data_IF_671492982885
#
_entry.id   IF_671492982885
#
_cell.length_a   1.000
_cell.length_b   1.000
_cell.length_c   1.000
_cell.angle_alpha   90.00
_cell.angle_beta   90.00
_cell.angle_gamma   90.00
#
_symmetry.space_group_name_H-M   'P 1'
#
loop_
_entity.id
_entity.type
_entity.pdbx_description
1 polymer ?
#
# COMPACT_ATOMS: atom_id res chain seq x y z
N UNK A 1 17.59 24.00 -0.60
CA UNK A 1 16.97 23.04 -1.11
C UNK A 1 16.83 21.57 -0.39
N UNK A 2 16.08 21.24 0.24
CA UNK A 2 16.44 19.49 0.71
C UNK A 2 16.80 18.99 -0.85
N UNK A 3 17.39 17.64 -0.29
CA UNK A 3 17.85 17.00 -1.58
C UNK A 3 16.23 15.88 -1.83
N UNK A 4 16.01 15.84 -3.08
CA UNK A 4 14.50 14.88 -4.10
C UNK A 4 15.18 13.50 -3.89
N UNK A 5 14.30 13.03 -3.86
CA UNK A 5 14.71 11.19 -4.10
C UNK A 5 13.05 10.87 -4.60
N UNK A 6 12.55 10.26 -5.91
CA UNK A 6 11.23 9.49 -6.38
C UNK A 6 11.24 8.36 -5.39
N UNK A 7 10.58 7.50 -5.48
CA UNK A 7 9.49 6.76 -4.53
C UNK A 7 9.97 5.36 -5.04
N UNK A 8 11.04 5.34 -5.95
CA UNK A 8 11.58 3.91 -7.04
C UNK A 8 12.94 4.07 -6.38
N UNK A 9 13.45 5.09 -6.34
CA UNK A 9 14.47 5.22 -5.68
C UNK A 9 14.70 5.13 -4.18
N UNK A 10 13.40 5.47 -3.46
CA UNK A 10 13.22 4.91 -1.82
C UNK A 10 13.54 3.85 -1.99
N UNK A 11 12.63 2.89 -2.47
CA UNK A 11 12.55 1.43 -2.20
C UNK A 11 13.95 0.88 -2.19
N UNK A 12 14.67 0.99 -3.79
CA UNK A 12 15.87 0.55 -4.18
C UNK A 12 16.67 1.02 -2.86
N UNK A 13 17.24 2.10 -2.39
CA UNK A 13 17.75 2.17 -1.24
C UNK A 13 17.22 1.64 0.00
N UNK A 14 16.27 1.37 0.41
CA UNK A 14 15.68 0.76 1.62
C UNK A 14 16.44 -0.92 1.72
N UNK A 15 16.29 -1.26 0.06
CA UNK A 15 16.62 -2.70 0.12
C UNK A 15 17.87 -2.76 -0.15
N UNK A 16 18.50 -2.07 -0.57
CA UNK A 16 20.23 -1.85 -0.41
C UNK A 16 20.71 -1.90 0.77
N UNK A 17 19.84 -0.96 1.58
CA UNK A 17 20.60 -0.99 3.14
C UNK A 17 20.09 -2.11 3.62
N UNK A 18 18.94 -2.66 3.37
CA UNK A 18 19.11 -3.88 4.22
C UNK A 18 19.76 -5.14 4.02
N UNK A 19 20.07 -5.08 2.75
CA UNK A 19 21.15 -5.77 2.25
C UNK A 19 22.50 -6.19 2.49
N UNK A 20 22.85 -4.70 3.12
CA UNK A 20 24.18 -4.59 3.07
C UNK A 20 24.63 -4.34 4.95
N UNK A 21 23.16 -4.36 5.53
CA UNK A 21 23.00 -5.01 7.01
C UNK A 21 23.09 -6.53 7.09
N UNK A 22 22.33 -7.46 6.47
CA UNK A 22 21.57 -8.65 6.93
C UNK A 22 22.34 -9.24 5.66
N UNK A 23 23.06 -10.33 5.49
CA UNK A 23 23.50 -11.01 4.12
C UNK A 23 22.27 -12.50 4.01
N UNK A 24 21.27 -12.53 5.49
CA UNK A 24 20.19 -13.18 5.14
C UNK A 24 19.15 -12.79 4.13
N UNK A 25 19.33 -11.15 4.38
CA UNK A 25 18.26 -10.32 2.78
C UNK A 25 18.32 -10.88 1.77
N UNK A 26 17.43 -11.36 0.76
CA UNK A 26 17.56 -11.67 -0.53
C UNK A 26 16.44 -11.49 -1.49
N UNK A 27 16.72 -10.90 -2.65
CA UNK A 27 15.83 -10.56 -3.27
C UNK A 27 15.54 -11.93 -4.87
N UNK A 28 14.31 -12.46 -4.67
CA UNK A 28 13.52 -13.32 -5.82
C UNK A 28 12.81 -12.21 -6.46
N UNK A 29 13.11 -12.92 -8.33
CA UNK A 29 11.18 -12.30 -8.93
C UNK A 29 11.97 -12.18 -10.14
N UNK A 30 11.01 -12.09 -11.28
CA UNK A 30 11.34 -11.62 -12.62
C UNK A 30 11.71 -10.61 -13.01
N UNK A 31 12.55 -11.04 -14.03
CA UNK A 31 13.56 -10.04 -14.36
C UNK A 31 14.16 -9.07 -13.71
N UNK A 32 14.23 -9.49 -12.03
CA UNK A 32 15.00 -8.58 -10.80
C UNK A 32 16.47 -8.59 -11.33
N UNK A 33 17.24 -9.70 -11.52
CA UNK A 33 18.39 -9.03 -12.02
C UNK A 33 19.21 -8.38 -13.01
N UNK A 34 20.68 -8.09 -12.95
CA UNK A 34 21.50 -7.23 -13.93
C UNK A 34 21.42 -7.30 -15.35
N UNK A 35 21.28 -8.43 -15.84
CA UNK A 35 20.48 -9.09 -16.95
C UNK A 35 19.25 -8.71 -17.74
N UNK A 36 18.63 -8.76 -16.56
CA UNK A 36 17.03 -8.37 -17.04
C UNK A 36 16.90 -6.89 -16.90
N UNK A 37 18.20 -5.92 -16.61
CA UNK A 37 18.06 -4.72 -15.89
C UNK A 37 17.44 -4.10 -14.88
N UNK A 38 17.01 -4.74 -13.78
CA UNK A 38 16.46 -4.64 -12.57
C UNK A 38 15.43 -4.27 -12.52
N UNK A 39 14.33 -5.11 -12.56
CA UNK A 39 13.36 -5.43 -12.76
C UNK A 39 12.53 -4.56 -13.91
N UNK A 40 11.01 -4.63 -14.04
CA UNK A 40 10.10 -4.07 -14.89
C UNK A 40 10.59 -2.21 -14.76
N UNK A 41 10.25 -2.56 -13.58
CA UNK A 41 10.26 -0.91 -12.93
C UNK A 41 11.80 -0.11 -12.46
N UNK A 42 12.88 -0.82 -12.37
CA UNK A 42 14.07 -1.01 -11.80
C UNK A 42 13.90 -0.33 -10.88
N UNK A 43 13.21 -0.94 -10.04
CA UNK A 43 13.49 -0.95 -8.67
C UNK A 43 14.86 -1.49 -8.04
N UNK A 44 15.21 -2.77 -8.68
CA UNK A 44 16.16 -3.46 -7.95
C UNK A 44 17.47 -3.27 -9.21
N UNK A 45 17.50 -2.23 -9.47
CA UNK A 45 18.78 -1.95 -10.66
C UNK A 45 20.34 -1.64 -9.93
N UNK A 46 21.44 -2.34 -10.16
CA UNK A 46 22.61 -2.41 -9.44
C UNK A 46 22.78 -2.93 -7.95
N UNK A 47 21.64 -3.70 -7.73
CA UNK A 47 21.34 -4.34 -6.06
C UNK A 47 22.34 -5.75 -7.06
N UNK A 48 22.34 -6.46 -8.68
CA UNK A 48 22.96 -7.69 -8.52
C UNK A 48 24.27 -7.33 -8.58
N UNK A 49 25.20 -6.16 -9.23
CA UNK A 49 26.71 -5.91 -9.18
C UNK A 49 27.05 -5.54 -7.68
N UNK A 50 26.49 -5.66 -7.17
CA UNK A 50 26.45 -4.86 -5.42
C UNK A 50 26.71 -6.39 -4.90
N UNK A 51 25.55 -7.25 -4.77
CA UNK A 51 25.20 -8.31 -4.21
C UNK A 51 25.73 -9.81 -4.18
N UNK A 52 25.74 -9.57 -6.17
CA UNK A 52 25.57 -11.22 -6.66
C UNK A 52 24.72 -11.86 -6.53
N UNK A 53 24.56 -12.20 -8.46
CA UNK A 53 23.32 -13.25 -8.75
C UNK A 53 22.90 -14.41 -7.36
N UNK A 54 23.13 -14.69 -6.28
CA UNK A 54 23.08 -15.42 -5.49
C UNK A 54 22.22 -14.61 -4.64
N UNK A 55 22.23 -13.62 -3.90
CA UNK A 55 21.14 -12.56 -3.15
C UNK A 55 20.14 -12.23 -4.38
N UNK A 56 20.34 -11.92 -5.24
CA UNK A 56 19.42 -10.84 -6.56
C UNK A 56 19.33 -12.34 -7.74
N UNK A 57 18.03 -13.02 -7.35
CA UNK A 57 17.88 -14.20 -8.45
C UNK A 57 16.46 -13.72 -9.49
N UNK A 58 16.93 -13.47 -10.68
CA UNK A 58 16.45 -13.84 -11.60
C UNK A 58 15.57 -15.09 -11.62
N UNK A 59 13.85 -15.82 -11.91
CA UNK A 59 13.34 -16.39 -11.85
C UNK A 59 12.84 -16.71 -12.67
N UNK A 60 12.46 -17.96 -13.22
CA UNK A 60 11.25 -18.22 -14.69
C UNK A 60 10.00 -17.90 -14.29
N UNK A 61 8.91 -17.57 -15.06
CA UNK A 61 7.95 -17.23 -14.78
C UNK A 61 7.21 -18.22 -14.18
N UNK A 62 6.67 -18.02 -12.89
CA UNK A 62 5.91 -19.03 -11.96
C UNK A 62 5.76 -18.20 -10.29
N UNK A 63 4.63 -17.58 -10.24
CA UNK A 63 4.62 -16.84 -9.40
C UNK A 63 4.23 -17.71 -7.87
N UNK A 64 3.88 -18.73 -8.46
CA UNK A 64 3.21 -19.93 -7.15
C UNK A 64 4.92 -20.49 -6.47
N UNK A 65 5.71 -20.59 -7.25
CA UNK A 65 7.19 -21.12 -6.99
C UNK A 65 8.48 -19.85 -6.34
N UNK A 66 8.06 -18.66 -6.83
CA UNK A 66 8.69 -17.25 -6.34
C UNK A 66 8.33 -17.73 -5.11
N UNK A 67 7.27 -17.54 -4.69
CA UNK A 67 6.38 -17.18 -3.41
C UNK A 67 6.84 -18.32 -2.55
N UNK A 68 6.23 -19.72 -2.71
CA UNK A 68 7.04 -20.97 -2.31
C UNK A 68 7.96 -20.96 -2.04
N UNK A 69 9.15 -20.52 -2.94
CA UNK A 69 10.52 -20.80 -2.63
C UNK A 69 10.88 -19.33 -1.54
N UNK A 70 10.44 -18.43 -1.22
CA UNK A 70 10.47 -17.51 -0.55
C UNK A 70 9.62 -17.60 0.75
N UNK A 71 8.88 -18.72 0.94
CA UNK A 71 8.56 -19.09 2.13
C UNK A 71 9.52 -20.22 2.79
N UNK A 72 9.71 -21.06 1.95
CA UNK A 72 10.99 -22.00 2.22
C UNK A 72 12.11 -20.99 2.90
N UNK A 73 12.44 -20.21 2.32
CA UNK A 73 13.78 -19.47 2.45
C UNK A 73 13.11 -18.52 3.96
N UNK A 74 12.22 -18.46 4.04
CA UNK A 74 12.13 -17.57 5.09
C UNK A 74 12.52 -18.77 6.44
N UNK A 75 11.59 -19.85 5.97
CA UNK A 75 11.80 -21.28 7.14
C UNK A 75 13.43 -21.52 7.48
N UNK A 76 14.00 -20.98 6.89
CA UNK A 76 15.78 -21.56 6.85
C UNK A 76 16.34 -20.04 7.35
N UNK A 77 15.73 -19.19 7.98
CA UNK A 77 16.77 -18.24 8.15
C UNK A 77 16.96 -17.05 7.58
N UNK A 78 16.50 -17.18 6.13
CA UNK A 78 16.51 -15.84 5.44
C UNK A 78 15.24 -14.91 5.48
N UNK A 79 15.74 -13.55 4.98
CA UNK A 79 14.86 -12.70 4.89
C UNK A 79 14.60 -12.20 3.06
N UNK A 80 13.48 -13.01 2.95
CA UNK A 80 13.40 -13.03 1.10
C UNK A 80 12.44 -11.58 0.70
N UNK A 81 12.58 -11.40 0.01
CA UNK A 81 11.60 -10.22 -0.59
C UNK A 81 11.47 -11.34 -1.88
N UNK A 82 10.14 -11.45 -2.35
CA UNK A 82 9.54 -11.71 -3.49
C UNK A 82 9.09 -10.24 -3.87
N UNK A 83 9.10 -10.54 -5.25
CA UNK A 83 8.62 -9.06 -6.30
C UNK A 83 7.69 -10.18 -7.49
N UNK A 84 6.44 -9.99 -7.33
CA UNK A 84 5.70 -9.97 -8.61
C UNK A 84 5.14 -8.76 -9.02
N UNK A 85 5.58 -8.16 -10.75
CA UNK A 85 5.65 -6.98 -10.59
C UNK A 85 3.97 -6.57 -10.69
N UNK A 86 3.50 -7.01 -10.86
CA UNK A 86 1.55 -7.05 -10.99
C UNK A 86 0.80 -7.22 -10.00
N UNK A 87 -0.09 -6.81 -9.71
CA UNK A 87 -0.55 -7.56 -8.03
C UNK A 87 -2.04 -8.41 -8.42
N UNK A 88 -2.42 -8.82 -10.05
CA UNK A 88 -3.32 -9.44 -11.02
C UNK A 88 -2.24 -10.77 -10.54
N UNK A 89 -0.81 -10.52 -10.83
CA UNK A 89 -0.35 -12.18 -10.97
C UNK A 89 -0.43 -13.03 -9.29
N UNK A 90 0.01 -11.80 -8.54
CA UNK A 90 0.20 -12.49 -7.09
C UNK A 90 -0.94 -13.33 -6.99
N UNK A 91 -2.31 -13.58 -7.39
CA UNK A 91 -3.30 -14.33 -7.73
C UNK A 91 -2.93 -15.77 -7.76
N UNK A 92 -1.82 -16.10 -8.83
CA UNK A 92 -1.40 -17.38 -8.76
C UNK A 92 -0.45 -17.74 -7.49
N UNK A 93 -0.54 -17.04 -6.81
CA UNK A 93 0.90 -17.78 -5.53
C UNK A 93 -0.59 -18.02 -4.54
N UNK A 94 -2.13 -17.21 -4.71
CA UNK A 94 -2.64 -17.36 -3.18
C UNK A 94 -2.26 -18.92 -2.39
N UNK A 95 -2.55 -19.47 -2.73
CA UNK A 95 -1.68 -20.53 -1.59
C UNK A 95 -0.58 -20.61 -0.94
N UNK A 96 0.36 -19.81 -1.68
CA UNK A 96 1.58 -20.07 -0.77
C UNK A 96 1.46 -18.19 0.18
N UNK A 97 0.80 -17.16 -0.11
CA UNK A 97 0.35 -17.03 0.80
C UNK A 97 -0.86 -17.03 1.45
N UNK A 98 -1.60 -17.69 1.41
CA UNK A 98 -2.84 -17.68 2.46
C UNK A 98 -2.50 -18.88 2.95
N UNK A 99 -2.19 -20.18 2.96
CA UNK A 99 -2.13 -21.35 3.27
C UNK A 99 -0.58 -21.51 3.85
N UNK A 100 0.22 -21.36 3.82
CA UNK A 100 1.81 -21.02 4.08
C UNK A 100 1.75 -19.79 4.94
N UNK A 101 2.76 -18.68 4.39
CA UNK A 101 3.11 -17.19 4.77
C UNK A 101 1.95 -16.65 5.78
N UNK A 102 0.70 -16.73 5.84
CA UNK A 102 0.11 -16.05 6.69
C UNK A 102 -0.11 -16.95 7.85
N UNK A 103 -0.01 -18.22 7.90
CA UNK A 103 -0.91 -19.55 8.93
C UNK A 103 0.47 -20.15 9.75
N UNK A 104 1.72 -20.39 8.93
CA UNK A 104 2.35 -21.65 9.74
C UNK A 104 2.91 -20.76 11.18
N UNK A 105 3.13 -19.39 11.23
CA UNK A 105 3.68 -19.02 12.86
C UNK A 105 2.78 -19.27 13.83
N UNK A 106 0.87 -19.16 13.47
CA UNK A 106 0.08 -19.80 14.53
C UNK A 106 0.07 -21.17 14.42
N UNK A 107 0.28 -22.00 13.07
CA UNK A 107 0.01 -23.52 13.25
C UNK A 107 1.28 -24.15 14.25
N UNK A 108 2.45 -23.26 13.85
CA UNK A 108 3.54 -24.13 14.67
C UNK A 108 3.59 -23.76 16.37
N UNK A 109 2.51 -22.92 16.92
CA UNK A 109 2.90 -22.13 18.22
C UNK A 109 3.78 -20.98 18.48
N UNK A 110 4.12 -20.38 17.19
CA UNK A 110 5.02 -19.28 17.68
C UNK A 110 6.59 -19.83 17.43
N UNK A 111 6.50 -20.78 17.16
CA UNK A 111 7.64 -21.63 16.96
C UNK A 111 8.85 -21.42 15.34
N UNK A 112 7.99 -20.88 14.75
CA UNK A 112 8.27 -20.50 13.46
C UNK A 112 7.67 -18.90 12.71
N UNK A 113 8.75 -18.56 11.79
CA UNK A 113 8.46 -17.25 11.12
C UNK A 113 8.95 -17.13 10.05
N UNK A 114 8.18 -16.05 9.50
CA UNK A 114 8.05 -16.20 7.95
C UNK A 114 8.21 -14.70 7.64
N UNK A 115 9.26 -14.72 7.55
CA UNK A 115 9.73 -12.81 7.82
C UNK A 115 10.20 -12.37 6.07
N UNK A 116 8.94 -12.55 4.97
CA UNK A 116 8.52 -12.44 4.12
C UNK A 116 7.85 -11.27 3.36
N UNK A 117 8.47 -10.50 2.74
CA UNK A 117 8.18 -9.16 2.15
C UNK A 117 8.09 -9.63 0.51
N UNK A 118 6.40 -9.46 0.13
CA UNK A 118 5.56 -9.42 -1.02
C UNK A 118 5.62 -8.06 -1.82
N UNK A 119 6.24 -7.75 -2.80
CA UNK A 119 6.48 -6.57 -3.53
C UNK A 119 5.51 -6.76 -4.44
N UNK A 120 4.64 -5.93 -5.21
CA UNK A 120 3.94 -5.70 -5.74
C UNK A 120 3.25 -4.45 -6.23
N UNK A 121 2.88 -4.38 -7.78
CA UNK A 121 2.22 -2.36 -8.17
C UNK A 121 0.94 -2.83 -8.33
N UNK A 122 0.82 -2.04 -8.68
CA UNK A 122 -1.06 -1.97 -9.14
C UNK A 122 -1.23 -0.70 -9.57
N UNK A 123 -2.05 -0.03 -9.64
CA UNK A 123 -2.75 1.64 -10.64
C UNK A 123 -3.30 1.02 -11.68
N UNK A 124 -4.48 2.43 -11.58
CA UNK A 124 -5.19 2.34 -12.72
C UNK A 124 -5.14 3.92 -13.17
N UNK A 125 -5.48 4.57 -14.26
CA UNK A 125 -4.98 5.79 -14.80
C UNK A 125 -3.59 5.32 -15.85
N UNK A 126 -3.39 4.19 -16.39
CA UNK A 126 -2.20 4.26 -17.57
C UNK A 126 -2.59 2.91 -18.45
N UNK A 127 -3.92 2.63 -18.43
CA UNK A 127 -4.55 2.02 -19.82
C UNK A 127 -3.96 0.21 -19.93
N UNK A 128 -3.92 -0.02 -18.42
CA UNK A 128 -2.79 -1.43 -18.57
C UNK A 128 -4.76 -2.46 -18.63
N UNK A 129 -5.71 -2.00 -18.38
CA UNK A 129 -6.71 -2.61 -18.37
C UNK A 129 -7.11 -3.65 -17.10
N UNK A 130 -8.15 -4.84 -17.54
CA UNK A 130 -8.41 -5.45 -16.27
C UNK A 130 -7.63 -6.79 -15.23
N UNK A 131 -7.01 -6.78 -15.97
CA UNK A 131 -5.81 -8.33 -15.68
C UNK A 131 -4.39 -7.47 -15.36
N UNK A 132 -3.87 -6.32 -15.48
CA UNK A 132 -2.70 -5.48 -14.97
C UNK A 132 -2.85 -4.25 -13.52
N UNK A 133 -3.74 -3.70 -13.26
CA UNK A 133 -5.02 -2.70 -12.48
C UNK A 133 -5.49 -3.02 -11.28
N UNK A 134 -5.93 -4.15 -11.06
CA UNK A 134 -6.96 -4.37 -9.60
C UNK A 134 -5.58 -4.20 -8.70
N UNK A 135 -6.47 -3.49 -7.49
CA UNK A 135 -6.36 -3.05 -6.43
C UNK A 135 -6.74 -4.20 -5.50
N UNK A 136 -6.40 -5.58 -4.83
CA UNK A 136 -6.59 -6.41 -4.33
C UNK A 136 -6.83 -6.27 -2.90
N UNK A 137 -6.52 -5.40 -2.27
CA UNK A 137 -5.54 -5.00 -0.48
C UNK A 137 -6.51 -5.76 0.19
N UNK A 138 -8.01 -5.85 -0.08
CA UNK A 138 -9.03 -6.47 0.46
C UNK A 138 -8.91 -7.83 0.79
N UNK A 139 -8.54 -8.91 -0.51
CA UNK A 139 -8.28 -10.07 -0.25
C UNK A 139 -7.41 -10.40 0.93
N UNK A 140 -6.21 -9.50 0.38
CA UNK A 140 -5.05 -9.64 1.53
C UNK A 140 -5.14 -9.22 3.61
N UNK A 141 -6.14 -8.63 3.19
CA UNK A 141 -6.73 -7.66 4.88
C UNK A 141 -7.48 -8.89 5.25
N UNK A 142 -8.48 -9.57 4.13
CA UNK A 142 -9.09 -10.74 5.05
C UNK A 142 -8.57 -11.52 5.81
N UNK A 143 -7.11 -12.00 5.25
CA UNK A 143 -6.19 -13.11 5.81
C UNK A 143 -5.23 -12.86 7.30
N UNK A 144 -5.77 -13.14 8.33
CA UNK A 144 -5.26 -13.49 9.36
C UNK A 144 -3.64 -13.67 9.72
N UNK A 145 -3.00 -12.83 9.86
CA UNK A 145 -1.36 -13.58 9.91
C UNK A 145 -0.50 -12.75 8.83
N UNK A 146 -1.30 -11.66 7.44
CA UNK A 146 -0.67 -11.10 6.81
C UNK A 146 -0.78 -9.63 7.19
N UNK A 147 0.71 -8.64 6.71
CA UNK A 147 0.32 -7.25 7.12
C UNK A 147 0.49 -6.70 5.41
N UNK A 148 -0.21 -5.58 5.31
CA UNK A 148 -0.89 -5.05 4.63
C UNK A 148 0.03 -3.50 4.55
N UNK A 149 0.11 -3.09 3.39
CA UNK A 149 1.26 -1.46 3.83
C UNK A 149 1.25 -1.16 2.17
N UNK A 150 1.31 0.01 2.18
CA UNK A 150 0.97 1.11 0.74
C UNK A 150 1.47 2.70 0.94
N UNK A 151 2.57 2.76 0.60
CA UNK A 151 3.09 4.14 0.38
C UNK A 151 2.50 4.85 -0.32
N UNK A 152 2.61 6.42 0.19
CA UNK A 152 2.39 7.42 -1.02
C UNK A 152 3.30 8.41 -1.61
N UNK A 153 4.02 8.12 -1.08
CA UNK A 153 5.58 9.15 -0.97
C UNK A 153 6.51 8.32 -1.14
N UNK A 154 7.94 8.97 -1.12
CA UNK A 154 9.15 8.16 -1.09
C UNK A 154 9.93 8.37 0.25
N UNK A 155 9.37 9.18 1.02
CA UNK A 155 9.70 8.71 2.78
C UNK A 155 9.08 7.59 3.37
N UNK A 156 7.27 7.49 3.12
CA UNK A 156 6.71 6.15 3.60
C UNK A 156 7.39 5.28 3.01
N UNK A 157 7.72 4.90 1.36
CA UNK A 157 7.72 3.99 0.74
C UNK A 157 9.22 3.37 1.11
N UNK A 158 10.80 4.48 1.67
CA UNK A 158 11.48 3.80 2.21
C UNK A 158 11.12 3.49 3.69
N UNK A 159 10.77 4.14 4.62
CA UNK A 159 10.95 3.96 5.91
C UNK A 159 9.87 2.36 6.38
N UNK A 160 8.98 2.09 5.52
CA UNK A 160 7.73 0.70 5.32
C UNK A 160 8.39 0.08 4.71
N UNK A 161 9.45 0.18 3.81
CA UNK A 161 10.32 -1.04 2.92
C UNK A 161 11.21 -1.64 4.11
N UNK A 162 12.17 -0.68 5.02
CA UNK A 162 12.81 -1.29 5.72
C UNK A 162 12.60 -1.63 6.81
N UNK A 163 10.93 -1.57 7.19
CA UNK A 163 10.14 -2.05 8.44
C UNK A 163 9.42 -2.78 8.54
N UNK A 164 9.12 -3.47 6.61
CA UNK A 164 8.53 -4.43 6.35
C UNK A 164 10.02 -5.51 6.42
N UNK A 165 10.77 -5.74 5.96
CA UNK A 165 12.11 -6.22 5.84
C UNK A 165 12.66 -6.75 7.25
N UNK A 166 12.60 -5.95 8.32
CA UNK A 166 12.69 -5.98 9.45
C UNK A 166 11.65 -6.76 10.21
N UNK A 167 10.59 -7.15 9.95
CA UNK A 167 9.33 -7.36 10.60
C UNK A 167 9.24 -9.09 10.11
N UNK A 168 8.94 -10.09 11.57
CA UNK A 168 9.22 -11.14 11.40
C UNK A 168 8.31 -12.21 10.70
N UNK A 169 6.69 -11.06 10.44
CA UNK A 169 5.46 -11.73 10.14
C UNK A 169 5.63 -11.30 8.02
N UNK A 170 4.83 -12.24 7.73
CA UNK A 170 4.62 -11.58 6.31
C UNK A 170 4.49 -10.36 6.00
N UNK A 171 4.51 -9.31 5.13
CA UNK A 171 3.85 -8.03 4.29
C UNK A 171 3.96 -8.12 2.68
N UNK A 172 2.82 -7.84 2.86
CA UNK A 172 2.44 -7.34 1.26
C UNK A 172 2.53 -6.04 1.39
N UNK A 173 3.46 -5.88 -0.08
CA UNK A 173 4.06 -4.66 -0.42
C UNK A 173 3.61 -3.77 -1.17
N UNK A 174 2.56 -3.13 -1.26
CA UNK A 174 1.90 -2.62 -2.67
C UNK A 174 1.97 -1.07 -3.35
N UNK A 175 2.93 -1.02 -4.10
CA UNK A 175 3.21 -0.22 -4.70
C UNK A 175 2.45 0.54 -5.94
N UNK A 176 2.18 1.64 -6.17
CA UNK A 176 0.88 2.00 -7.47
C UNK A 176 2.75 3.32 -8.31
N UNK A 177 1.84 2.42 -9.42
CA UNK A 177 2.93 3.08 -10.62
C UNK A 177 2.91 4.11 -10.51
N UNK A 178 1.70 4.67 -10.22
CA UNK A 178 1.46 6.06 -11.09
C UNK A 178 2.33 7.38 -9.81
N UNK A 179 3.02 6.53 -8.77
CA UNK A 179 4.27 7.21 -7.44
C UNK A 179 5.17 7.08 -7.64
N UNK A 180 5.70 5.89 -8.24
CA UNK A 180 6.94 5.57 -8.97
C UNK A 180 8.10 6.74 -8.71
N UNK A 181 7.11 7.73 -10.06
CA UNK A 181 8.15 9.09 -10.38
C UNK A 181 7.79 10.11 -9.48
N UNK A 182 7.38 10.41 -8.52
CA UNK A 182 7.14 11.03 -7.78
C UNK A 182 7.87 11.53 -6.72
N UNK A 183 8.59 13.11 -6.77
CA UNK A 183 9.70 13.10 -6.05
C UNK A 183 9.01 13.97 -4.77
N UNK A 184 9.87 13.51 -3.17
CA UNK A 184 9.22 13.97 -2.30
C UNK A 184 11.00 14.56 -0.96
N UNK A 185 11.02 15.09 -0.68
CA UNK A 185 11.71 15.29 -0.10
C UNK A 185 12.78 13.96 0.96
N UNK A 186 14.06 14.10 0.15
CA UNK A 186 14.95 12.81 0.64
C UNK A 186 15.15 13.11 2.40
N UNK A 187 14.36 11.60 3.11
CA UNK A 187 14.49 11.95 4.54
C UNK A 187 16.03 11.30 5.20
N UNK A 188 16.80 10.99 3.79
CA UNK A 188 18.20 10.06 4.52
C UNK A 188 18.04 8.50 4.58
N UNK A 189 19.29 8.24 4.58
CA UNK A 189 19.67 7.10 4.87
C UNK A 189 18.91 6.27 6.51
N UNK A 190 18.44 4.90 6.42
CA UNK A 190 18.23 4.27 7.75
C UNK A 190 16.94 4.64 8.31
N UNK A 191 16.21 5.74 7.10
CA UNK A 191 14.39 6.12 7.26
C UNK A 191 13.80 4.68 7.67
N UNK A 192 12.66 4.85 8.88
CA UNK A 192 11.85 3.71 9.49
C UNK A 192 10.75 4.35 9.63
N UNK A 193 9.80 3.99 8.96
CA UNK A 193 8.03 4.23 9.46
C UNK A 193 7.73 2.85 10.07
N UNK A 194 6.92 3.18 11.72
CA UNK A 194 6.57 1.92 12.02
C UNK A 194 5.51 1.15 11.10
N UNK A 195 5.05 0.01 11.14
CA UNK A 195 3.92 -0.40 10.47
C UNK A 195 2.78 -0.53 11.38
N UNK A 196 1.74 -0.08 10.37
CA UNK A 196 0.43 0.10 11.80
C UNK A 196 0.68 0.99 12.11
N UNK A 197 0.86 2.19 12.02
CA UNK A 197 1.04 3.73 12.27
C UNK A 197 0.71 4.74 10.63
N UNK A 198 -0.51 5.14 10.88
CA UNK A 198 -1.29 6.31 9.92
C UNK A 198 -0.40 8.03 10.51
N UNK A 199 -0.31 8.64 9.24
CA UNK A 199 -0.13 9.75 9.33
C UNK A 199 -1.43 10.92 9.09
N UNK A 200 -1.18 12.09 9.69
CA UNK A 200 -1.84 13.31 9.62
C UNK A 200 -1.31 14.01 8.42
N UNK A 201 -1.76 13.68 7.04
CA UNK A 201 -1.09 14.03 5.85
C UNK A 201 -1.31 15.81 5.72
N UNK A 202 -2.40 15.85 6.37
CA UNK A 202 -3.39 17.25 6.39
C UNK A 202 -3.85 17.64 7.62
N UNK A 203 -4.01 18.62 8.57
CA UNK A 203 -4.73 18.64 9.70
C UNK A 203 -5.94 19.85 9.29
N UNK A 204 -6.96 19.26 9.89
CA UNK A 204 -8.34 19.75 9.86
C UNK A 204 -9.34 19.18 10.78
N UNK A 205 -10.78 20.50 10.39
CA UNK A 205 -11.27 20.38 11.77
C UNK A 205 -12.93 20.07 11.56
N UNK A 206 -13.25 19.60 9.91
CA UNK A 206 -14.43 20.41 9.50
C UNK A 206 -15.01 18.36 8.97
N UNK A 207 -14.24 18.08 8.37
CA UNK A 207 -14.26 16.67 8.02
C UNK A 207 -12.92 15.82 7.64
N UNK A 208 -12.60 14.69 8.10
CA UNK A 208 -11.42 13.89 7.58
C UNK A 208 -11.85 13.18 6.54
N UNK A 209 -10.79 13.18 5.44
CA UNK A 209 -10.40 11.52 4.33
C UNK A 209 -9.58 11.09 4.72
N UNK A 210 -10.36 9.65 4.99
CA UNK A 210 -9.13 8.30 5.42
C UNK A 210 -8.67 8.09 4.21
N UNK A 211 -7.56 7.66 3.38
CA UNK A 211 -7.12 7.20 2.76
C UNK A 211 -6.09 6.68 2.52
N UNK A 212 -5.09 6.20 1.62
CA UNK A 212 -3.80 5.14 1.32
C UNK A 212 -3.17 5.18 0.32
N UNK A 213 -2.14 5.05 -0.14
CA UNK A 213 -1.44 4.95 -1.67
C UNK A 213 -1.91 6.08 -1.90
N UNK A 214 -1.70 6.14 -3.70
CA UNK A 214 -1.79 7.10 -4.63
C UNK A 214 -3.23 8.11 -4.29
N UNK A 215 -4.19 7.61 -3.71
CA UNK A 215 -5.42 8.49 -3.24
C UNK A 215 -5.45 9.46 -2.17
N UNK A 216 -3.89 9.48 -1.43
CA UNK A 216 -3.78 10.60 -0.50
C UNK A 216 -3.21 11.48 -1.58
N UNK A 217 -2.76 11.97 -2.88
CA UNK A 217 -2.32 13.09 -3.18
C UNK A 217 -3.80 13.59 -4.07
N UNK A 218 -4.40 12.92 -4.24
CA UNK A 218 -6.14 13.37 -4.68
C UNK A 218 -6.72 14.00 -3.39
N UNK A 219 -6.92 13.05 -2.34
CA UNK A 219 -7.02 13.66 -1.16
C UNK A 219 -6.51 15.11 -0.55
N UNK A 220 -5.21 14.72 -0.45
CA UNK A 220 -4.58 16.66 -0.08
C UNK A 220 -4.62 17.66 -1.48
N UNK A 221 -4.86 17.45 -2.79
CA UNK A 221 -5.04 18.35 -3.66
C UNK A 221 -6.42 19.05 -3.10
N UNK A 222 -7.87 17.69 -3.41
CA UNK A 222 -9.11 18.34 -2.74
C UNK A 222 -9.06 19.30 -1.63
N UNK A 223 -8.13 18.49 -0.53
CA UNK A 223 -8.52 19.40 0.37
C UNK A 223 -8.12 20.81 0.40
N UNK A 224 -6.92 21.34 -0.31
CA UNK A 224 -6.04 22.54 -0.44
C UNK A 224 -7.56 22.99 -1.20
N UNK A 225 -8.07 22.41 -2.27
CA UNK A 225 -9.45 23.68 -2.84
C UNK A 225 -10.57 23.96 -2.31
N UNK A 226 -11.39 22.94 -1.26
CA UNK A 226 -12.62 23.08 -0.04
C UNK A 226 -12.03 24.19 0.60
N UNK A 227 -10.23 23.88 1.00
CA UNK A 227 -9.91 25.15 2.24
C UNK A 227 -9.98 26.51 1.43
N UNK A 228 -10.46 26.79 0.47
CA UNK A 228 -10.81 28.06 -0.35
C UNK A 228 -12.50 28.21 -0.49
N UNK A 229 -13.15 27.06 0.12
CA UNK A 229 -14.89 27.61 0.44
C UNK A 229 -14.92 27.30 1.92
N UNK A 230 -13.60 27.46 2.40
CA UNK A 230 -14.10 27.32 3.99
C UNK A 230 -14.11 26.04 4.73
N UNK A 231 -14.02 25.27 4.12
CA UNK A 231 -14.28 23.82 4.32
C UNK A 231 -12.54 23.71 4.83
N UNK A 232 -12.43 22.72 6.10
CA UNK A 232 -11.33 22.45 6.70
C UNK A 232 -11.27 21.33 6.81
N UNK A 233 -10.48 20.46 5.73
CA UNK A 233 -10.39 19.06 5.70
C UNK A 233 -9.23 18.48 5.95
N UNK A 234 -9.11 17.34 6.92
CA UNK A 234 -7.77 16.73 7.77
C UNK A 234 -7.96 15.30 6.63
N UNK A 235 -6.88 14.57 6.47
CA UNK A 235 -6.39 14.11 5.71
C UNK A 235 -5.78 13.13 6.46
N UNK A 236 -6.05 11.74 6.57
CA UNK A 236 -5.65 10.74 7.50
C UNK A 236 -4.48 9.44 5.85
N UNK A 237 -3.12 9.55 6.26
CA UNK A 237 -2.75 8.42 5.51
C UNK A 237 -2.47 7.24 6.19
N UNK A 238 -3.15 5.97 5.77
CA UNK A 238 -2.85 4.98 6.61
C UNK A 238 -1.94 4.29 6.51
N UNK A 239 -1.20 4.20 5.91
CA UNK A 239 0.10 3.76 5.13
C UNK A 239 0.22 2.12 5.19
N UNK A 240 -0.58 1.86 6.35
CA UNK A 240 -0.91 0.39 6.70
C UNK A 240 -2.21 -0.46 6.76
N UNK A 241 -2.53 -0.98 5.60
CA UNK A 241 -4.32 -1.07 5.73
C UNK A 241 -4.83 -2.61 6.56
N UNK A 242 -3.54 -3.10 6.99
CA UNK A 242 -3.77 -4.47 8.03
C UNK A 242 -2.20 -4.49 8.66
N UNK A 243 -2.80 -4.40 10.25
CA UNK A 243 -3.32 -4.12 10.78
C UNK A 243 -3.55 -2.03 10.77
N UNK A 244 -4.17 -1.46 10.80
CA UNK A 244 -4.34 0.10 10.48
C UNK A 244 -4.54 0.67 11.64
N UNK A 245 -3.91 1.69 11.62
CA UNK A 245 -4.29 2.77 13.23
C UNK A 245 -5.64 3.05 13.56
N UNK A 246 -6.10 2.56 14.06
CA UNK A 246 -7.42 2.49 14.66
C UNK A 246 -7.62 4.07 15.53
N UNK A 247 -6.83 3.89 16.24
CA UNK A 247 -6.66 4.49 17.30
C UNK A 247 -6.75 6.20 16.28
N UNK A 248 -5.60 6.44 15.54
CA UNK A 248 -5.54 7.81 14.80
C UNK A 248 -6.85 7.82 14.05
N UNK A 249 -6.96 6.90 13.65
CA UNK A 249 -8.33 7.53 12.29
C UNK A 249 -10.01 8.01 13.07
N UNK A 250 -9.87 6.98 14.95
CA UNK A 250 -10.67 7.46 15.07
C UNK A 250 -11.07 8.67 15.45
N UNK A 251 -9.64 8.61 16.09
CA UNK A 251 -9.63 10.35 17.15
C UNK A 251 -9.83 11.33 16.20
N UNK A 252 -9.11 11.13 14.55
CA UNK A 252 -9.68 12.55 13.59
C UNK A 252 -11.18 12.45 13.26
N UNK A 253 -11.56 11.66 13.31
CA UNK A 253 -13.29 11.55 12.92
C UNK A 253 -13.62 12.32 14.03
N UNK A 254 -13.91 11.59 15.30
CA UNK A 254 -14.30 12.19 16.26
C UNK A 254 -14.02 13.96 16.73
N UNK A 255 -12.85 13.99 16.59
CA UNK A 255 -12.76 15.42 16.31
C UNK A 255 -13.46 16.19 15.18
N UNK A 256 -13.81 15.76 13.97
CA UNK A 256 -14.07 16.48 12.86
C UNK A 256 -15.88 15.80 12.82
N UNK A 257 -16.37 14.94 13.46
CA UNK A 257 -17.57 14.50 13.25
C UNK A 257 -17.93 13.75 12.36
N UNK A 258 -17.16 14.13 10.41
CA UNK A 258 -17.44 13.51 9.65
C UNK A 258 -16.19 12.69 8.93
N UNK A 259 -16.89 11.85 8.35
CA UNK A 259 -15.81 10.98 7.72
C UNK A 259 -16.44 10.44 6.22
N UNK A 260 -14.79 10.57 5.39
CA UNK A 260 -14.86 10.28 3.67
C UNK A 260 -13.83 9.14 3.74
N UNK A 261 -14.18 8.18 3.08
CA UNK A 261 -13.14 6.51 3.10
C UNK A 261 -13.04 7.03 1.70
N UNK A 262 -11.66 6.96 1.13
CA UNK A 262 -11.43 6.82 0.12
C UNK A 262 -10.65 5.83 -0.71
N UNK A 263 -10.17 4.90 -1.61
CA UNK A 263 -9.65 4.57 -1.89
C UNK A 263 -9.63 3.89 -3.69
N UNK A 264 -8.68 3.07 -3.96
CA UNK A 264 -8.36 3.09 -5.47
C UNK A 264 -9.44 1.65 -6.10
N UNK A 265 -9.68 0.62 -5.19
CA UNK A 265 -10.04 -0.66 -5.27
C UNK A 265 -11.45 -0.45 -5.51
N UNK A 266 -12.16 -0.81 -5.91
CA UNK A 266 -13.55 -1.29 -6.11
C UNK A 266 -14.40 -0.87 -4.75
N UNK A 267 -15.37 -0.29 -4.79
CA UNK A 267 -15.98 0.44 -3.73
C UNK A 267 -16.80 -0.50 -2.84
N UNK A 268 -17.19 -1.63 -4.01
CA UNK A 268 -17.97 -2.92 -3.13
C UNK A 268 -16.97 -3.90 -2.52
N UNK A 269 -17.60 -4.37 -1.19
CA UNK A 269 -16.43 -5.53 -0.71
C UNK A 269 -14.41 -4.86 -0.29
N UNK A 270 -14.38 -3.52 -0.82
CA UNK A 270 -13.24 -2.79 -0.20
C UNK A 270 -13.11 -2.49 0.89
N UNK A 271 -11.28 -2.03 1.66
CA UNK A 271 -11.17 -1.91 2.43
C UNK A 271 -12.18 -1.09 2.98
N UNK A 272 -12.59 -0.03 2.73
CA UNK A 272 -13.54 1.05 2.65
C UNK A 272 -14.49 0.82 3.52
N UNK A 273 -14.82 -0.35 3.31
CA UNK A 273 -16.56 -1.21 4.12
C UNK A 273 -16.30 -1.65 5.57
N UNK A 274 -15.04 -2.02 5.83
CA UNK A 274 -14.79 -2.37 7.19
C UNK A 274 -14.41 -1.02 8.10
N UNK A 275 -13.95 0.06 7.41
CA UNK A 275 -13.18 1.30 8.07
C UNK A 275 -14.55 1.82 8.10
N UNK A 276 -15.64 1.82 7.20
CA UNK A 276 -16.81 2.46 7.64
C UNK A 276 -17.49 2.09 8.90
N UNK A 277 -17.43 0.32 8.60
CA UNK A 277 -18.33 -0.65 9.43
C UNK A 277 -17.71 -0.08 11.29
N UNK A 278 -16.56 0.15 11.63
CA UNK A 278 -16.43 0.00 12.57
C UNK A 278 -15.81 1.88 13.27
N UNK A 279 -16.19 2.77 12.69
CA UNK A 279 -16.17 3.94 12.83
C UNK A 279 -17.87 4.19 13.22
N UNK A 280 -18.47 3.42 12.26
CA UNK A 280 -20.04 3.42 13.16
C UNK A 280 -20.47 2.79 14.09
N UNK A 281 -19.31 1.63 15.18
CA UNK A 281 -19.61 0.98 16.19
C UNK A 281 -18.66 1.96 17.02
N UNK A 282 -18.13 2.29 16.66
CA UNK A 282 -16.96 3.38 17.81
C UNK A 282 -17.53 4.61 18.21
N UNK A 283 -18.00 5.36 17.11
CA UNK A 283 -18.28 6.90 16.87
C UNK A 283 -20.07 7.22 16.70
N UNK A 284 -21.08 5.88 16.90
CA UNK A 284 -22.16 5.86 16.82
C UNK A 284 -22.84 6.90 18.06
N UNK A 285 -24.08 8.12 17.27
CA UNK A 285 -24.50 8.90 17.71
C UNK A 285 -23.17 10.35 17.63
N UNK A 286 -21.95 10.46 17.65
CA UNK A 286 -21.06 11.64 17.61
C UNK A 286 -20.88 11.69 16.09
N UNK A 287 -21.00 10.70 14.95
CA UNK A 287 -21.15 11.30 13.89
C UNK A 287 -22.51 12.38 13.51
N UNK A 288 -22.08 13.10 12.68
CA UNK A 288 -22.65 14.23 12.35
C UNK A 288 -23.44 14.01 10.57
N UNK A 289 -22.81 12.69 10.28
CA UNK A 289 -22.88 12.36 8.65
C UNK A 289 -23.05 10.84 8.82
N UNK A 290 -23.75 10.12 7.82
CA UNK A 290 -23.23 8.92 7.79
C UNK A 290 -21.99 9.30 6.90
N UNK A 291 -21.06 7.90 7.76
CA UNK A 291 -19.64 7.71 6.78
C UNK A 291 -19.46 7.37 5.27
N UNK A 292 -19.61 8.39 4.69
CA UNK A 292 -19.11 8.34 2.82
C UNK A 292 -18.47 7.51 2.58
N UNK A 293 -18.27 6.41 1.09
CA UNK A 293 -17.10 5.84 0.77
C UNK A 293 -17.19 5.73 -0.84
N UNK A 294 -15.96 6.16 -1.01
CA UNK A 294 -15.50 6.52 -2.37
C UNK A 294 -14.50 5.52 -3.06
N UNK A 295 -14.71 4.81 -3.97
CA UNK A 295 -13.93 3.45 -4.60
C UNK A 295 -14.41 4.04 -6.34
N UNK A 296 -13.03 2.77 -6.87
CA UNK A 296 -13.76 2.40 -8.33
C UNK A 296 -15.25 2.02 -8.23
N UNK A 297 -15.30 1.91 -9.21
CA UNK A 297 -16.52 1.26 -10.13
C UNK A 297 -16.72 -0.19 -9.98
N UNK A 298 -17.62 -1.02 -9.88
CA UNK A 298 -17.61 -2.90 -9.67
C UNK A 298 -17.75 -3.27 -11.09
N UNK A 299 -16.75 -2.94 -11.89
CA UNK A 299 -16.47 -3.74 -12.78
C UNK A 299 -14.98 -4.09 -13.29
N UNK A 300 -14.57 -4.38 -14.11
CA UNK A 300 -13.05 -5.16 -14.20
C UNK A 300 -12.34 -3.45 -14.88
N UNK A 301 -11.09 -2.96 -14.76
CA UNK A 301 -11.07 -1.73 -15.05
C UNK A 301 -10.75 -1.80 -16.58
N UNK A 302 -11.03 -0.74 -16.83
CA UNK A 302 -11.21 -0.40 -18.61
C UNK A 302 -10.01 0.41 -18.99
N UNK A 303 -9.40 -0.56 -20.06
CA UNK A 303 -8.65 -0.06 -20.56
C UNK A 303 -8.64 1.20 -21.64
N UNK A 304 -9.51 1.40 -22.05
CA UNK A 304 -10.14 2.95 -22.94
C UNK A 304 -10.13 3.93 -21.80
N UNK A 305 -8.75 4.75 -22.08
CA UNK A 305 -9.04 6.19 -21.17
C UNK A 305 -10.17 6.83 -20.63
N UNK A 306 -10.94 7.04 -21.70
CA UNK A 306 -12.60 7.87 -20.81
C UNK A 306 -12.74 6.90 -20.20
N UNK A 307 -13.18 5.90 -20.82
CA UNK A 307 -13.99 4.58 -19.56
C UNK A 307 -12.81 4.63 -18.26
N UNK A 308 -11.78 4.54 -18.48
CA UNK A 308 -11.01 4.31 -17.04
C UNK A 308 -10.82 5.56 -16.13
N UNK A 309 -10.92 6.60 -17.00
CA UNK A 309 -11.27 8.15 -16.08
C UNK A 309 -12.35 7.98 -15.08
N UNK A 310 -13.99 7.67 -16.12
CA UNK A 310 -15.17 7.01 -15.45
C UNK A 310 -14.88 6.13 -14.51
N UNK A 311 -14.38 5.27 -14.59
CA UNK A 311 -13.83 4.20 -12.99
C UNK A 311 -13.51 4.58 -12.06
N UNK A 312 -12.20 5.63 -12.53
CA UNK A 312 -11.46 5.46 -10.75
C UNK A 312 -12.80 6.58 -10.23
N UNK A 313 -11.88 6.56 -8.71
CA UNK A 313 -12.61 8.13 -8.39
C UNK A 313 -11.69 9.13 -8.37
N UNK A 314 -12.89 9.79 -9.21
CA UNK A 314 -12.31 11.39 -9.47
C UNK A 314 -12.03 12.01 -8.65
N UNK A 315 -11.54 13.96 -8.55
CA UNK A 315 -11.51 14.58 -7.83
C UNK A 315 -12.62 15.30 -7.71
N UNK A 316 -13.50 15.33 -8.48
CA UNK A 316 -14.73 16.02 -8.03
C UNK A 316 -15.86 15.30 -7.21
N UNK A 317 -15.63 13.61 -7.50
CA UNK A 317 -16.71 12.95 -6.38
C UNK A 317 -16.21 13.03 -5.02
N UNK A 318 -14.77 13.22 -4.84
CA UNK A 318 -13.96 13.65 -3.55
C UNK A 318 -14.46 14.97 -3.16
N UNK A 319 -14.45 15.83 -3.50
CA UNK A 319 -15.47 17.20 -3.60
C UNK A 319 -16.80 16.81 -3.08
N UNK A 320 -17.21 16.74 -3.71
CA UNK A 320 -18.96 16.13 -3.43
C UNK A 320 -18.94 15.67 -2.55
N UNK A 321 -18.39 14.88 -2.11
CA UNK A 321 -18.69 13.69 -0.87
C UNK A 321 -18.37 14.27 0.72
N UNK A 322 -17.23 14.95 0.05
CA UNK A 322 -17.10 15.89 1.71
C UNK A 322 -18.24 17.09 1.89
N UNK A 323 -18.80 17.87 0.75
CA UNK A 323 -20.12 18.90 0.68
C UNK A 323 -21.21 18.34 1.20
N UNK A 324 -21.07 16.91 0.62
CA UNK A 324 -22.64 16.51 0.81
C UNK A 324 -22.44 15.82 2.56
N UNK A 325 -21.51 15.65 2.74
CA UNK A 325 -20.93 15.26 4.66
C UNK A 325 -21.33 16.56 4.92
N UNK A 326 -20.53 17.60 4.90
CA UNK A 326 -21.38 19.04 5.55
C UNK A 326 -22.52 19.47 5.45
N UNK A 327 -23.39 19.40 4.56
CA UNK A 327 -24.59 19.49 4.27
C UNK A 327 -25.69 18.69 4.97
N UNK A 328 -25.21 17.51 5.66
CA UNK A 328 -26.06 16.83 6.08
C UNK A 328 -26.97 17.16 6.91
N UNK A 329 -28.44 17.18 7.05
CA UNK A 329 -29.59 17.61 7.83
C UNK A 329 -29.95 16.39 8.54
N UNK A 330 -29.40 15.41 8.87
CA UNK A 330 -30.00 14.07 8.93
C UNK A 330 -31.51 13.54 8.30
#
# INVERSE_FOLDING_TARGET
MSAQITVTQAINRAIDEAMAEDEGVILLGEDVAAKQGGGVFKISAGLTEKYGENRVRATPISEQAIVGACVGAALAGFRPIAEIMLMNFVTVAMDQIVNHAAKLRFMSGGQTHVPLVLRTTTGVGVGFGGQHSDMLEAWFAHVPGLKIVTPSNAADAQGLMRAAIACNDPVIFIENILCYGLKSDDPGPGHVVPLGKAAVAREGSDCTIVTYGRTVLDALEIAGKLADEGISVEVIDLRTIAPYDEATVTASVEKTGRAVVLHEAVKQYGTGAEIASRLNEKLFGKLKAPVTRIGGAFSAVPMANALEQAWIPNKDKIADAVRAAMNWKG
#
